data_IF_418031149494
#
_entry.id   IF_418031149494
#
_cell.length_a   1.000
_cell.length_b   1.000
_cell.length_c   1.000
_cell.angle_alpha   90.00
_cell.angle_beta   90.00
_cell.angle_gamma   90.00
#
_symmetry.space_group_name_H-M   'P 1'
#
loop_
_entity.id
_entity.type
_entity.pdbx_description
1 polymer ?
#
# COMPACT_ATOMS: atom_id res chain seq x y z
N UNK A 1 6.51 -23.22 -54.69
CA UNK A 1 5.64 -22.29 -54.36
C UNK A 1 5.73 -22.54 -52.29
N UNK A 2 6.35 -21.75 -52.01
CA UNK A 2 6.33 -22.25 -50.18
C UNK A 2 4.79 -21.66 -49.85
N UNK A 3 3.96 -22.65 -48.69
CA UNK A 3 3.13 -21.91 -48.25
C UNK A 3 3.42 -21.03 -47.23
N UNK A 4 2.68 -19.86 -47.41
CA UNK A 4 2.76 -19.30 -46.42
C UNK A 4 2.28 -19.62 -45.16
N UNK A 5 2.76 -19.81 -43.81
CA UNK A 5 2.46 -20.13 -42.63
C UNK A 5 1.86 -18.90 -42.11
N UNK A 6 0.89 -18.68 -42.08
CA UNK A 6 0.20 -17.99 -41.69
C UNK A 6 -0.60 -18.32 -40.18
N UNK A 7 0.50 -18.02 -39.06
CA UNK A 7 0.18 -18.08 -37.86
C UNK A 7 -1.21 -17.38 -37.43
N UNK A 8 -2.25 -17.78 -37.01
CA UNK A 8 -3.04 -16.49 -37.35
C UNK A 8 -2.94 -15.78 -35.89
N UNK A 9 -3.03 -14.33 -36.33
CA UNK A 9 -2.87 -13.78 -34.60
C UNK A 9 -3.77 -14.26 -33.86
N UNK A 10 -3.27 -14.26 -32.36
CA UNK A 10 -4.57 -14.18 -31.17
C UNK A 10 -5.53 -13.22 -31.06
N UNK A 11 -6.65 -13.54 -31.49
CA UNK A 11 -8.10 -12.46 -31.52
C UNK A 11 -8.18 -12.41 -29.70
N UNK A 12 -8.28 -11.26 -29.28
CA UNK A 12 -8.34 -11.03 -28.20
C UNK A 12 -9.78 -10.13 -28.01
N UNK A 13 -10.94 -10.20 -27.38
CA UNK A 13 -11.67 -9.44 -27.15
C UNK A 13 -11.96 -8.63 -25.92
N UNK A 14 -11.84 -7.35 -25.92
CA UNK A 14 -11.84 -6.23 -25.29
C UNK A 14 -13.25 -6.26 -24.41
N UNK A 15 -13.15 -6.50 -23.03
CA UNK A 15 -14.77 -5.78 -22.02
C UNK A 15 -14.78 -4.82 -21.52
N UNK A 16 -15.57 -4.21 -21.33
CA UNK A 16 -15.38 -3.03 -20.32
C UNK A 16 -16.59 -3.38 -18.82
N UNK A 17 -16.40 -3.21 -18.04
CA UNK A 17 -17.48 -3.59 -16.72
C UNK A 17 -17.00 -2.66 -15.63
N UNK A 18 -17.94 -2.36 -15.06
CA UNK A 18 -17.92 -1.43 -13.93
C UNK A 18 -17.75 -2.45 -12.61
N UNK A 19 -18.13 -3.60 -13.03
CA UNK A 19 -18.59 -5.02 -11.95
C UNK A 19 -17.40 -5.80 -11.98
N UNK A 20 -16.15 -5.59 -11.71
CA UNK A 20 -15.41 -6.92 -11.83
C UNK A 20 -15.36 -8.10 -11.02
N UNK A 21 -15.74 -9.19 -10.95
CA UNK A 21 -15.32 -10.35 -10.19
C UNK A 21 -14.12 -10.51 -9.87
N UNK A 22 -14.04 -11.17 -8.66
CA UNK A 22 -13.11 -10.81 -7.58
C UNK A 22 -12.05 -12.02 -8.59
N UNK A 23 -12.45 -13.05 -8.99
CA UNK A 23 -11.40 -13.75 -10.24
C UNK A 23 -10.74 -13.10 -11.30
N UNK A 24 -11.54 -12.51 -11.77
CA UNK A 24 -11.43 -11.47 -12.94
C UNK A 24 -9.92 -10.41 -12.28
N UNK A 25 -9.88 -9.95 -11.06
CA UNK A 25 -9.04 -9.40 -10.13
C UNK A 25 -7.73 -9.94 -10.07
N UNK A 26 -8.37 -11.16 -9.72
CA UNK A 26 -6.99 -12.26 -9.54
C UNK A 26 -6.08 -12.61 -10.75
N UNK A 27 -7.09 -13.06 -11.90
CA UNK A 27 -6.49 -13.41 -12.89
C UNK A 27 -5.34 -12.48 -13.32
N UNK A 28 -5.05 -11.15 -13.58
CA UNK A 28 -4.25 -9.65 -13.75
C UNK A 28 -3.65 -9.84 -12.64
N UNK A 29 -3.95 -9.26 -11.64
CA UNK A 29 -3.27 -9.58 -10.47
C UNK A 29 -1.82 -10.55 -10.47
N UNK A 30 -2.54 -12.14 -11.03
CA UNK A 30 -1.48 -13.26 -10.75
C UNK A 30 -0.79 -13.18 -11.94
N UNK A 31 -1.06 -12.91 -12.92
CA UNK A 31 -0.38 -12.67 -13.66
C UNK A 31 0.68 -11.43 -13.73
N UNK A 32 0.51 -10.58 -13.40
CA UNK A 32 1.70 -9.31 -13.05
C UNK A 32 2.68 -9.86 -12.04
N UNK A 33 2.18 -10.46 -10.59
CA UNK A 33 3.12 -10.86 -10.04
C UNK A 33 4.20 -12.01 -10.62
N UNK A 34 3.56 -12.74 -11.67
CA UNK A 34 4.35 -13.82 -12.25
C UNK A 34 5.30 -12.94 -13.16
N UNK A 35 4.87 -12.10 -13.74
CA UNK A 35 5.93 -10.97 -15.10
C UNK A 35 7.10 -10.69 -13.88
N UNK A 36 6.41 -9.85 -12.84
CA UNK A 36 7.37 -9.34 -11.59
C UNK A 36 7.91 -10.21 -10.98
N UNK A 37 7.89 -11.71 -10.97
CA UNK A 37 8.64 -12.49 -10.29
C UNK A 37 10.01 -12.81 -11.59
N UNK A 38 9.44 -13.26 -12.64
CA UNK A 38 10.30 -13.38 -14.08
C UNK A 38 11.67 -12.13 -14.33
N UNK A 39 10.91 -11.12 -14.15
CA UNK A 39 11.59 -9.52 -14.21
C UNK A 39 12.92 -9.64 -13.06
N UNK A 40 12.20 -9.51 -11.71
CA UNK A 40 12.66 -8.75 -10.69
C UNK A 40 13.75 -10.09 -9.77
N UNK A 41 13.09 -11.59 -9.98
CA UNK A 41 13.82 -12.36 -9.13
C UNK A 41 12.99 -12.74 -8.20
N UNK A 42 11.73 -11.62 -7.90
CA UNK A 42 11.31 -11.75 -6.15
C UNK A 42 9.59 -11.71 -6.81
N UNK A 43 9.13 -12.64 -5.61
CA UNK A 43 7.76 -12.90 -5.53
C UNK A 43 7.47 -12.21 -3.95
N UNK A 44 7.09 -11.15 -3.92
CA UNK A 44 7.02 -10.78 -2.27
C UNK A 44 6.47 -10.23 -1.50
N UNK A 45 5.24 -10.19 -2.78
CA UNK A 45 3.78 -9.23 -2.61
C UNK A 45 3.00 -9.90 -1.46
N UNK A 46 2.72 -8.87 0.33
CA UNK A 46 1.86 -9.31 1.29
C UNK A 46 1.47 -8.44 1.27
N UNK A 47 0.44 -9.14 1.72
CA UNK A 47 -1.35 -8.08 2.53
C UNK A 47 -0.03 -7.92 4.17
N UNK A 48 -0.27 -6.12 4.84
CA UNK A 48 -0.18 -5.96 5.86
C UNK A 48 -1.39 -5.17 6.14
N UNK A 49 -1.66 -5.75 7.48
CA UNK A 49 -3.06 -4.75 8.34
C UNK A 49 -2.89 -4.58 9.84
N UNK A 50 -3.01 -3.30 10.38
CA UNK A 50 -3.46 -3.17 11.79
C UNK A 50 -4.73 -2.98 12.24
N UNK A 51 -5.07 -4.02 12.97
CA UNK A 51 -7.07 -3.38 13.09
C UNK A 51 -6.99 -3.35 14.18
N UNK A 52 -8.39 -2.22 14.34
CA UNK A 52 -9.17 -1.79 15.14
C UNK A 52 -10.23 -2.71 15.97
N UNK A 53 -10.39 -3.67 16.93
CA UNK A 53 -11.05 -4.39 16.89
C UNK A 53 -12.11 -3.60 18.15
N UNK A 54 -13.55 -3.81 18.34
CA UNK A 54 -14.41 -3.35 19.61
C UNK A 54 -14.11 -4.52 20.24
N UNK A 55 -13.77 -4.50 22.00
CA UNK A 55 -13.30 -5.48 22.69
C UNK A 55 -14.57 -6.69 23.08
N UNK A 56 -15.43 -6.17 22.51
CA UNK A 56 -16.98 -7.22 23.15
C UNK A 56 -17.02 -7.52 21.99
N UNK A 57 -17.27 -7.14 20.86
CA UNK A 57 -17.93 -7.88 19.93
C UNK A 57 -16.82 -8.04 18.84
N UNK A 58 -15.76 -8.18 19.14
CA UNK A 58 -14.32 -8.52 18.10
C UNK A 58 -14.57 -8.17 16.79
N UNK A 59 -15.62 -7.18 16.62
CA UNK A 59 -16.15 -6.75 14.97
C UNK A 59 -14.76 -5.51 14.56
N UNK A 60 -14.35 -5.43 13.63
CA UNK A 60 -13.55 -4.23 13.20
C UNK A 60 -13.91 -3.24 12.97
N UNK A 61 -13.49 -1.93 13.51
CA UNK A 61 -14.18 -0.63 13.57
C UNK A 61 -13.40 0.50 13.08
N UNK A 62 -12.18 -0.71 12.74
CA UNK A 62 -11.06 0.50 12.20
C UNK A 62 -9.50 0.40 11.70
N UNK A 63 -8.58 0.84 11.50
CA UNK A 63 -7.46 0.38 10.89
C UNK A 63 -6.59 0.96 10.08
N UNK A 64 -5.75 -0.25 9.81
CA UNK A 64 -5.15 0.41 8.74
C UNK A 64 -4.89 -1.04 8.03
N UNK A 65 -5.15 -1.18 6.61
CA UNK A 65 -4.15 -1.71 5.53
C UNK A 65 -3.52 -1.43 4.34
N UNK A 66 -2.97 -2.11 4.15
CA UNK A 66 -1.91 -2.29 2.65
C UNK A 66 -1.34 -3.26 2.66
N UNK A 67 -0.23 -3.20 1.67
CA UNK A 67 0.87 -4.21 1.31
C UNK A 67 2.42 -3.93 1.42
N UNK A 68 2.75 -4.78 1.52
CA UNK A 68 4.61 -4.71 1.00
C UNK A 68 4.55 -5.33 -0.19
N UNK A 69 5.20 -4.91 -1.35
CA UNK A 69 6.29 -5.37 -2.58
C UNK A 69 7.44 -4.64 -3.00
N UNK A 70 8.23 -5.33 -3.24
CA UNK A 70 9.72 -5.02 -3.90
C UNK A 70 10.16 -3.89 -3.64
N UNK A 71 10.51 -3.76 -1.94
CA UNK A 71 10.69 -3.33 -1.49
C UNK A 71 9.94 -2.01 -1.12
N UNK A 72 9.03 -1.58 -1.25
CA UNK A 72 7.76 -0.33 -0.73
C UNK A 72 6.74 -0.91 -0.05
N UNK A 73 6.36 0.08 0.93
CA UNK A 73 5.36 -0.49 1.78
C UNK A 73 4.19 0.47 1.18
N UNK A 74 2.80 0.10 1.02
CA UNK A 74 1.27 1.02 0.71
C UNK A 74 0.39 0.94 1.29
N UNK A 75 0.10 1.56 2.41
CA UNK A 75 -1.00 2.03 2.42
C UNK A 75 -2.00 2.38 1.65
N UNK A 76 -3.07 1.54 1.79
CA UNK A 76 -4.42 1.47 0.88
C UNK A 76 -5.50 1.85 1.94
N UNK A 77 -5.88 1.74 3.33
CA UNK A 77 -7.14 2.25 3.70
C UNK A 77 -5.96 2.47 5.18
N UNK A 78 -6.46 4.02 5.92
CA UNK A 78 -6.30 4.27 7.06
C UNK A 78 -7.29 5.39 7.56
N UNK A 79 -8.13 4.33 8.73
CA UNK A 79 -9.34 4.88 9.10
C UNK A 79 -10.13 4.99 10.74
N UNK A 80 -9.67 5.82 11.60
CA UNK A 80 -10.53 5.55 12.62
C UNK A 80 -11.94 6.13 12.98
N UNK A 81 -12.62 5.40 13.88
CA UNK A 81 -13.78 6.29 14.58
C UNK A 81 -13.35 7.89 15.09
N UNK A 82 -14.28 8.76 15.05
CA UNK A 82 -13.88 10.03 15.82
C UNK A 82 -13.56 9.57 16.99
N UNK A 83 -14.14 9.02 17.79
CA UNK A 83 -14.41 9.07 19.49
C UNK A 83 -12.89 8.64 19.57
N UNK A 84 -12.01 7.92 18.65
CA UNK A 84 -10.26 7.25 19.02
C UNK A 84 -9.58 7.61 18.71
N UNK A 85 -10.07 9.02 18.07
CA UNK A 85 -9.28 9.99 17.72
C UNK A 85 -8.49 11.08 18.64
N UNK A 86 -7.31 11.59 18.79
CA UNK A 86 -6.88 12.36 19.36
C UNK A 86 -6.04 12.08 20.73
N UNK A 87 -5.54 10.84 20.79
CA UNK A 87 -5.03 10.32 21.94
C UNK A 87 -3.91 9.35 21.36
N UNK A 88 -3.18 9.73 20.34
CA UNK A 88 -2.29 8.70 19.71
C UNK A 88 -1.90 7.48 18.97
N UNK A 89 -3.61 6.99 19.08
CA UNK A 89 -3.98 5.73 18.50
C UNK A 89 -3.36 5.11 16.98
N UNK A 90 -3.69 6.49 16.65
CA UNK A 90 -3.51 6.39 14.89
C UNK A 90 -2.03 6.89 14.92
N UNK A 91 -0.81 7.28 15.31
CA UNK A 91 0.41 7.19 15.62
C UNK A 91 1.33 5.54 15.64
N UNK A 92 0.23 5.14 16.55
CA UNK A 92 0.49 3.30 17.29
C UNK A 92 0.34 2.99 16.30
N UNK A 93 -0.74 2.54 15.47
CA UNK A 93 -1.16 2.13 14.58
C UNK A 93 -0.17 2.54 13.56
N UNK A 94 -0.11 3.51 12.98
CA UNK A 94 1.41 3.88 11.72
C UNK A 94 2.50 3.12 11.90
N UNK A 95 2.66 3.45 13.07
CA UNK A 95 4.64 3.45 13.50
C UNK A 95 4.33 1.34 13.70
N UNK A 96 3.70 0.82 14.36
CA UNK A 96 3.17 -0.85 13.89
C UNK A 96 3.27 -1.19 12.40
N UNK A 97 2.08 -0.83 11.67
CA UNK A 97 2.71 -1.13 10.30
C UNK A 97 4.08 -0.89 9.99
N UNK A 98 4.71 0.55 10.04
CA UNK A 98 6.03 1.15 9.41
C UNK A 98 7.21 -0.01 9.76
N UNK A 99 7.16 -0.13 11.08
CA UNK A 99 7.78 -1.21 12.01
C UNK A 99 8.01 -2.75 10.90
N UNK A 100 6.75 -3.11 11.02
CA UNK A 100 6.52 -4.59 10.44
C UNK A 100 7.05 -4.58 8.73
N UNK A 101 6.78 -3.64 8.07
CA UNK A 101 7.34 -2.69 6.63
C UNK A 101 8.71 -2.60 6.37
N UNK A 102 9.41 -2.41 7.59
CA UNK A 102 10.84 -2.74 7.71
C UNK A 102 11.43 -4.01 8.09
N UNK A 103 11.13 -4.57 8.67
CA UNK A 103 11.14 -6.13 9.55
C UNK A 103 10.86 -6.55 8.24
N UNK A 104 9.77 -6.59 6.70
CA UNK A 104 10.08 -6.99 5.69
C UNK A 104 10.87 -6.76 4.36
N UNK A 105 11.95 -5.45 4.85
CA UNK A 105 12.60 -5.17 3.93
C UNK A 105 12.24 -3.72 3.43
N UNK A 106 11.07 -3.46 3.23
CA UNK A 106 11.08 -2.14 3.06
C UNK A 106 11.82 -0.40 3.20
N UNK A 107 12.31 -0.04 2.33
CA UNK A 107 13.07 1.55 1.99
C UNK A 107 11.86 2.22 2.31
N UNK A 108 10.77 2.01 1.75
CA UNK A 108 9.95 3.78 2.07
C UNK A 108 8.45 2.69 1.76
N UNK A 109 7.84 3.95 2.35
CA UNK A 109 6.26 3.90 2.15
C UNK A 109 5.63 4.98 1.61
N UNK A 110 4.58 4.63 0.56
CA UNK A 110 3.97 5.73 -0.20
C UNK A 110 2.30 5.32 0.23
N UNK A 111 1.60 6.59 0.49
CA UNK A 111 -0.02 7.16 0.20
C UNK A 111 -0.66 8.22 -0.22
N UNK A 112 -1.40 7.97 -0.63
CA UNK A 112 -2.46 9.26 -1.07
C UNK A 112 -3.22 9.65 0.31
N UNK A 113 -3.50 10.71 0.24
CA UNK A 113 -4.41 11.09 1.46
C UNK A 113 -5.59 12.36 0.87
N UNK A 114 -6.47 12.97 1.10
CA UNK A 114 -7.42 13.90 0.49
C UNK A 114 -7.18 15.36 1.26
N UNK A 115 -7.25 16.35 0.99
CA UNK A 115 -6.68 17.38 1.50
C UNK A 115 -7.96 18.14 2.95
N UNK A 116 -9.15 17.44 2.67
CA UNK A 116 -9.83 17.67 3.87
C UNK A 116 -9.78 16.25 4.82
N UNK A 117 -9.00 15.52 4.49
CA UNK A 117 -8.95 14.22 5.68
C UNK A 117 -7.29 14.52 7.06
N UNK A 118 -5.96 14.41 6.45
CA UNK A 118 -5.43 14.33 7.37
C UNK A 118 -3.54 14.29 6.64
N UNK A 119 -3.44 15.47 5.73
CA UNK A 119 -1.98 15.44 5.63
C UNK A 119 -1.00 15.64 6.44
N UNK A 120 -2.00 16.92 7.67
CA UNK A 120 -0.81 17.47 8.90
C UNK A 120 -0.81 15.90 9.59
N UNK A 121 -1.56 15.01 9.78
CA UNK A 121 -1.27 14.26 10.65
C UNK A 121 -0.30 13.31 10.30
N UNK A 122 -0.10 12.78 8.97
CA UNK A 122 1.08 12.32 8.27
C UNK A 122 2.57 12.61 8.40
N UNK A 123 2.18 14.65 7.92
CA UNK A 123 4.26 15.22 8.34
C UNK A 123 3.76 15.26 9.61
N UNK A 124 3.23 15.21 10.45
CA UNK A 124 3.84 14.91 12.37
C UNK A 124 4.38 13.21 12.25
N UNK A 125 3.81 12.54 11.55
CA UNK A 125 4.66 11.26 11.87
C UNK A 125 5.99 11.65 10.61
N UNK A 126 6.50 12.24 9.85
CA UNK A 126 7.64 12.29 8.61
C UNK A 126 7.26 12.06 7.70
N UNK A 127 6.39 11.82 7.13
CA UNK A 127 5.68 11.85 5.69
C UNK A 127 5.92 13.20 5.32
N UNK A 128 6.60 12.65 4.28
CA UNK A 128 6.86 14.23 2.98
C UNK A 128 6.04 13.97 2.01
N UNK A 129 5.64 15.28 1.72
CA UNK A 129 4.62 15.69 0.00
C UNK A 129 5.04 15.32 -0.75
N UNK A 130 5.32 13.99 -1.85
CA UNK A 130 5.45 13.83 -3.38
C UNK A 130 4.92 15.24 -4.48
N UNK A 131 3.66 15.00 -3.77
CA UNK A 131 3.28 16.31 -5.04
C UNK A 131 1.44 16.13 -4.51
N UNK A 132 0.15 16.76 -5.66
CA UNK A 132 -1.43 17.01 -5.25
C UNK A 132 -1.99 16.82 -6.55
N UNK A 133 -3.18 16.26 -6.65
CA UNK A 133 -3.87 16.34 -7.61
C UNK A 133 -5.08 16.38 -7.25
N UNK A 134 -5.44 17.91 -7.93
CA UNK A 134 -6.81 18.32 -7.96
C UNK A 134 -7.85 16.99 -8.02
N UNK A 135 -8.96 17.28 -7.59
CA UNK A 135 -9.96 16.63 -7.18
C UNK A 135 -11.71 17.37 -7.12
N UNK A 136 -12.45 16.18 -6.61
CA UNK A 136 -13.71 17.40 -6.02
C UNK A 136 -13.54 16.48 -4.63
N UNK A 137 -14.85 17.63 -3.87
CA UNK A 137 -15.31 19.00 -4.21
C UNK A 137 -14.12 20.07 -4.51
N UNK A 138 -14.81 20.84 -5.37
CA UNK A 138 -13.75 22.09 -6.08
C UNK A 138 -12.79 22.59 -4.87
N UNK A 139 -11.55 23.02 -4.78
CA UNK A 139 -10.60 23.02 -4.09
C UNK A 139 -9.88 22.13 -3.27
N UNK A 140 -10.52 20.50 -3.08
CA UNK A 140 -9.67 19.55 -2.77
C UNK A 140 -8.63 19.08 -3.52
N UNK A 141 -7.97 17.82 -3.20
CA UNK A 141 -7.16 17.70 -3.77
C UNK A 141 -6.46 15.98 -3.19
N UNK A 142 -6.05 15.20 -3.91
CA UNK A 142 -5.68 13.73 -3.46
C UNK A 142 -3.93 14.28 -3.02
N UNK A 143 -3.34 14.19 -1.76
CA UNK A 143 -2.02 14.59 -2.04
C UNK A 143 -1.40 13.45 -1.86
N UNK A 144 -0.02 12.98 -2.39
CA UNK A 144 0.39 11.83 -2.25
C UNK A 144 1.80 11.82 -1.43
N UNK A 145 2.10 11.15 -0.71
CA UNK A 145 3.20 11.42 0.49
C UNK A 145 4.14 10.22 0.20
N UNK A 146 4.79 10.02 0.85
CA UNK A 146 6.20 9.35 1.17
C UNK A 146 6.97 9.37 2.27
N UNK A 147 7.53 8.47 3.09
CA UNK A 147 8.44 8.26 3.90
C UNK A 147 9.49 7.64 3.54
N UNK A 148 10.55 7.49 3.76
CA UNK A 148 11.78 6.92 4.00
C UNK A 148 11.46 5.61 4.90
N UNK A 149 11.44 4.70 5.35
CA UNK A 149 11.92 3.74 6.11
C UNK A 149 13.33 3.36 6.56
N UNK A 150 13.91 4.18 7.00
CA UNK A 150 15.59 3.71 7.45
C UNK A 150 15.64 2.70 8.19
N UNK A 151 16.31 1.37 8.14
CA UNK A 151 16.54 0.47 8.58
C UNK A 151 17.71 0.93 10.00
N UNK A 152 17.24 0.90 11.00
CA UNK A 152 17.73 1.32 11.83
C UNK A 152 19.06 0.59 12.28
N UNK A 153 20.36 0.93 11.83
CA UNK A 153 21.64 0.34 12.05
C UNK A 153 21.86 1.00 13.41
N UNK A 154 21.23 0.45 14.72
CA UNK A 154 21.56 0.78 16.08
C UNK A 154 21.55 -0.18 17.09
N UNK A 155 22.08 -1.43 16.68
CA UNK A 155 22.33 -2.62 17.48
C UNK A 155 23.41 -2.63 17.63
N UNK A 156 24.41 -2.85 16.55
CA UNK A 156 25.60 -3.76 16.69
C UNK A 156 26.73 -2.96 17.24
N UNK A 157 26.62 -1.74 17.83
CA UNK A 157 28.01 -0.65 18.68
C UNK A 157 27.82 -0.97 19.76
N UNK A 158 27.41 -1.49 20.60
CA UNK A 158 27.39 -2.03 21.86
C UNK A 158 27.80 -2.92 22.53
N UNK A 159 28.60 -3.80 22.08
CA UNK A 159 29.21 -5.67 22.54
C UNK A 159 30.52 -5.19 21.61
N UNK A 160 31.55 -3.98 22.05
CA UNK A 160 32.91 -4.63 21.81
C UNK A 160 33.80 -4.03 22.91
N UNK A 161 34.16 -4.03 24.05
CA UNK A 161 35.18 -3.71 24.55
C UNK A 161 35.11 -4.97 26.01
#
# INVERSE_FOLDING_TARGET
MPASDTTPEPRTDLVFTDAPTPADIAAISDALDRFNREKAGVDDRRPLAVLVRDPRTQQVIGGLTGRTSLGLFFVDLFFLPPELRGNGLGAEILRQAEDEARARGCRAAVLYTITFQAPDFYRKQGWERLGEVPCDPPGAGRVFMTKELTMTKELTARNGN
#
